data_IF_425843512081
#
_entry.id   IF_425843512081
#
_cell.length_a   1.000
_cell.length_b   1.000
_cell.length_c   1.000
_cell.angle_alpha   90.00
_cell.angle_beta   90.00
_cell.angle_gamma   90.00
#
_symmetry.space_group_name_H-M   'P 1'
#
loop_
_entity.id
_entity.type
_entity.pdbx_description
1 polymer ?
#
# COMPACT_ATOMS: atom_id res chain seq x y z
N UNK A 1 -53.98 -3.46 42.40
CA UNK A 1 -53.32 -4.61 42.55
C UNK A 1 -52.71 -4.71 41.07
N UNK A 2 -53.83 -4.38 40.22
CA UNK A 2 -53.45 -4.34 38.55
C UNK A 2 -52.05 -3.34 37.86
N UNK A 3 -52.09 -2.39 38.44
CA UNK A 3 -51.14 -1.11 38.17
C UNK A 3 -49.72 -1.53 38.46
N UNK A 4 -49.30 -2.18 40.03
CA UNK A 4 -48.51 -2.53 40.27
C UNK A 4 -47.43 -3.99 39.01
N UNK A 5 -48.47 -4.84 38.74
CA UNK A 5 -47.97 -5.70 38.07
C UNK A 5 -48.15 -5.25 36.78
N UNK A 6 -48.40 -4.26 36.03
CA UNK A 6 -48.02 -3.39 34.94
C UNK A 6 -46.80 -2.86 34.62
N UNK A 7 -46.16 -2.34 35.54
CA UNK A 7 -45.16 -1.60 35.83
C UNK A 7 -43.78 -2.42 35.92
N UNK A 8 -44.03 -3.79 36.69
CA UNK A 8 -43.13 -5.07 36.64
C UNK A 8 -42.87 -5.56 35.67
N UNK A 9 -43.87 -6.08 34.40
CA UNK A 9 -43.80 -6.17 33.25
C UNK A 9 -43.11 -4.79 32.59
N UNK A 10 -43.62 -3.73 32.63
CA UNK A 10 -42.57 -3.06 31.86
C UNK A 10 -41.13 -2.73 31.86
N UNK A 11 -41.02 -2.58 33.22
CA UNK A 11 -39.24 -2.41 33.90
C UNK A 11 -38.76 -4.35 33.06
N UNK A 12 -39.24 -5.19 32.86
CA UNK A 12 -38.98 -6.66 32.28
C UNK A 12 -38.51 -6.22 31.20
N UNK A 13 -39.78 -5.84 30.35
CA UNK A 13 -39.32 -5.11 28.78
C UNK A 13 -38.14 -4.07 28.61
N UNK A 14 -38.25 -3.41 29.34
CA UNK A 14 -37.00 -2.34 29.35
C UNK A 14 -35.74 -3.06 29.16
N UNK A 15 -35.61 -4.09 30.91
CA UNK A 15 -34.54 -4.75 30.78
C UNK A 15 -33.73 -5.59 29.88
N UNK A 16 -35.07 -6.31 28.75
CA UNK A 16 -34.57 -6.74 28.05
C UNK A 16 -34.19 -6.10 26.56
N UNK A 17 -35.05 -4.65 26.41
CA UNK A 17 -34.10 -3.96 25.37
C UNK A 17 -32.77 -3.46 25.79
N UNK A 18 -32.74 -3.20 26.72
CA UNK A 18 -31.02 -2.90 27.31
C UNK A 18 -30.39 -4.50 27.05
N UNK A 19 -30.17 -5.29 27.08
CA UNK A 19 -29.91 -6.97 27.12
C UNK A 19 -29.26 -6.99 25.33
N UNK A 20 -30.56 -7.02 24.63
CA UNK A 20 -30.49 -6.90 22.88
C UNK A 20 -29.61 -5.71 22.60
N UNK A 21 -29.98 -4.77 22.79
CA UNK A 21 -29.14 -3.53 22.60
C UNK A 21 -27.18 -3.31 22.94
N UNK A 22 -27.11 -4.38 24.32
CA UNK A 22 -25.81 -4.55 24.88
C UNK A 22 -25.21 -5.41 23.73
N UNK A 23 -26.28 -6.43 23.55
CA UNK A 23 -25.38 -7.63 22.71
C UNK A 23 -25.43 -7.33 21.29
N UNK A 24 -25.81 -6.76 20.76
CA UNK A 24 -25.96 -6.09 19.01
C UNK A 24 -24.11 -4.93 18.89
N UNK A 25 -24.35 -4.52 20.13
CA UNK A 25 -23.27 -3.86 20.10
C UNK A 25 -21.72 -5.00 20.13
N UNK A 26 -21.87 -6.06 20.82
CA UNK A 26 -20.50 -6.78 20.65
C UNK A 26 -20.88 -6.88 19.58
N UNK A 27 -21.48 -8.02 18.98
CA UNK A 27 -21.40 -7.99 17.50
C UNK A 27 -20.81 -7.58 16.01
N UNK A 28 -20.63 -6.46 16.58
CA UNK A 28 -20.72 -5.60 15.62
C UNK A 28 -19.23 -5.25 15.44
N UNK A 29 -18.46 -5.73 16.63
CA UNK A 29 -16.80 -5.90 16.57
C UNK A 29 -16.02 -6.72 15.68
N UNK A 30 -16.64 -8.19 15.94
CA UNK A 30 -15.80 -9.18 15.63
C UNK A 30 -16.02 -9.54 14.08
N UNK A 31 -15.13 -9.60 13.24
CA UNK A 31 -14.59 -9.62 12.06
C UNK A 31 -15.05 -8.72 11.17
N UNK A 32 -13.67 -7.78 11.15
CA UNK A 32 -13.55 -7.06 9.99
C UNK A 32 -12.15 -8.28 9.36
N UNK A 33 -12.17 -9.09 8.96
CA UNK A 33 -10.88 -9.44 8.13
C UNK A 33 -10.76 -8.97 6.91
N UNK A 34 -10.40 -7.72 6.67
CA UNK A 34 -9.56 -7.53 5.21
C UNK A 34 -9.02 -8.20 4.63
N UNK A 35 -10.02 -9.06 3.51
CA UNK A 35 -8.95 -10.13 2.84
C UNK A 35 -8.18 -9.29 1.57
N UNK A 36 -7.13 -8.97 1.49
CA UNK A 36 -6.13 -8.37 0.94
C UNK A 36 -6.13 -9.36 -0.40
N UNK A 37 -6.57 -9.05 -1.61
CA UNK A 37 -5.78 -9.62 -2.97
C UNK A 37 -4.93 -8.60 -3.48
N UNK A 38 -3.89 -9.71 -3.93
CA UNK A 38 -2.69 -8.55 -3.99
C UNK A 38 -2.48 -9.01 -5.99
N UNK A 39 -2.22 -8.26 -6.69
CA UNK A 39 -1.71 -8.18 -7.97
C UNK A 39 -0.64 -8.80 -7.70
N UNK A 40 0.31 -9.75 -8.41
CA UNK A 40 1.59 -10.12 -8.65
C UNK A 40 2.42 -9.03 -9.80
N UNK A 41 3.09 -8.17 -9.70
CA UNK A 41 3.82 -7.80 -10.93
C UNK A 41 5.52 -8.06 -11.12
N UNK A 42 5.68 -8.68 -12.04
CA UNK A 42 7.05 -9.54 -11.56
C UNK A 42 7.89 -8.99 -12.96
N UNK A 43 9.28 -9.92 -13.49
CA UNK A 43 9.65 -9.28 -14.69
C UNK A 43 9.25 -10.04 -16.01
N UNK A 44 7.93 -10.87 -15.91
CA UNK A 44 7.14 -11.18 -17.09
C UNK A 44 6.57 -9.64 -17.35
N UNK A 45 6.39 -9.16 -16.64
CA UNK A 45 5.45 -7.82 -16.81
C UNK A 45 6.21 -6.81 -16.99
N UNK A 46 7.72 -6.90 -17.08
CA UNK A 46 9.13 -5.82 -17.57
C UNK A 46 9.30 -5.41 -16.52
N UNK A 47 9.75 -5.64 -15.05
CA UNK A 47 10.38 -5.35 -14.00
C UNK A 47 11.62 -5.55 -13.91
N UNK A 48 12.99 -4.99 -14.07
CA UNK A 48 14.24 -5.76 -14.49
C UNK A 48 14.89 -6.69 -13.50
N UNK A 49 14.10 -6.90 -12.28
CA UNK A 49 14.52 -7.36 -11.42
C UNK A 49 13.84 -7.87 -10.58
N UNK A 50 13.42 -8.71 -9.28
CA UNK A 50 12.78 -9.07 -8.32
C UNK A 50 13.30 -8.56 -7.15
N UNK A 51 14.20 -8.27 -6.98
CA UNK A 51 14.97 -7.28 -5.71
C UNK A 51 14.43 -5.74 -5.90
N UNK A 52 13.11 -5.92 -5.50
CA UNK A 52 13.01 -4.54 -4.97
C UNK A 52 13.57 -3.50 -3.85
N UNK A 53 14.28 -2.91 -4.34
CA UNK A 53 15.19 -2.01 -2.83
C UNK A 53 13.93 -0.43 -2.92
N UNK A 54 13.62 -0.32 -3.54
CA UNK A 54 13.04 1.37 -3.15
C UNK A 54 11.90 1.60 -4.46
N UNK A 55 10.61 2.13 -3.96
CA UNK A 55 9.61 2.13 -4.54
C UNK A 55 9.14 4.13 -4.33
N UNK A 56 9.42 4.72 -5.57
CA UNK A 56 8.88 6.07 -5.10
C UNK A 56 7.81 6.55 -5.94
N UNK A 57 6.38 7.24 -5.41
CA UNK A 57 5.43 7.79 -6.72
C UNK A 57 5.57 9.66 -7.00
N UNK A 58 6.23 9.50 -7.88
CA UNK A 58 6.46 11.07 -8.56
C UNK A 58 5.56 11.64 -8.29
N UNK A 59 5.28 13.22 -8.54
CA UNK A 59 4.33 14.16 -8.46
C UNK A 59 3.15 13.87 -9.25
N UNK A 60 3.78 13.50 -10.23
CA UNK A 60 2.89 13.55 -11.78
C UNK A 60 2.38 12.22 -11.89
N UNK A 61 1.86 11.42 -10.86
CA UNK A 61 1.49 10.03 -10.80
C UNK A 61 2.38 8.40 -11.51
N UNK A 62 4.10 8.77 -12.15
CA UNK A 62 4.53 7.46 -12.25
C UNK A 62 4.93 6.86 -10.91
N UNK A 63 4.88 5.92 -11.01
CA UNK A 63 5.89 5.17 -9.85
C UNK A 63 6.96 4.75 -10.67
N UNK A 64 8.14 4.80 -10.07
CA UNK A 64 9.41 4.39 -10.07
C UNK A 64 10.07 3.92 -9.48
N UNK A 65 10.56 2.41 -9.56
CA UNK A 65 11.45 0.79 -8.77
C UNK A 65 12.74 1.22 -8.89
N UNK A 66 13.54 1.19 -7.94
CA UNK A 66 14.94 0.50 -7.86
C UNK A 66 14.61 -0.84 -7.58
N UNK A 67 15.81 -1.62 -8.36
CA UNK A 67 16.20 -2.67 -8.11
C UNK A 67 17.37 -2.82 -8.11
N UNK A 68 18.14 -4.18 -7.92
CA UNK A 68 19.62 -4.12 -7.88
C UNK A 68 20.08 -4.56 -9.31
N UNK A 69 19.22 -4.40 -10.42
CA UNK A 69 19.73 -4.63 -11.46
C UNK A 69 19.31 -3.55 -12.45
N UNK A 70 18.72 -2.48 -12.17
CA UNK A 70 17.99 -1.17 -12.91
C UNK A 70 17.12 -0.23 -12.21
N UNK A 71 16.65 0.89 -12.93
CA UNK A 71 15.99 1.45 -12.72
C UNK A 71 14.66 1.72 -12.99
N UNK A 72 13.45 1.51 -12.78
CA UNK A 72 11.94 1.03 -13.83
C UNK A 72 10.75 1.97 -13.30
N UNK A 73 10.37 2.67 -14.63
CA UNK A 73 9.90 3.75 -14.60
C UNK A 73 8.32 3.01 -14.96
N UNK A 74 7.02 2.72 -13.90
CA UNK A 74 5.98 1.72 -14.55
C UNK A 74 4.72 3.26 -14.53
N UNK A 75 4.12 3.17 -15.97
CA UNK A 75 2.66 3.82 -15.67
C UNK A 75 1.47 3.44 -15.36
N UNK A 76 1.77 1.86 -14.94
CA UNK A 76 -0.14 1.55 -14.75
C UNK A 76 -0.12 0.28 -15.64
N UNK A 77 0.59 0.60 -16.82
CA UNK A 77 0.91 -0.69 -17.76
C UNK A 77 2.07 -1.62 -18.07
N UNK A 78 3.12 -0.30 -18.30
CA UNK A 78 4.54 -1.02 -18.36
C UNK A 78 5.40 -0.29 -18.32
N UNK A 79 6.11 -1.05 -18.18
CA UNK A 79 7.75 -0.50 -17.28
C UNK A 79 8.65 0.27 -18.72
N UNK A 80 9.38 1.14 -18.55
CA UNK A 80 10.25 1.92 -18.90
C UNK A 80 11.96 1.27 -18.34
N UNK A 81 12.45 0.69 -18.83
CA UNK A 81 14.01 0.01 -17.60
C UNK A 81 14.93 1.39 -18.28
N UNK A 82 15.70 1.24 -17.06
CA UNK A 82 17.13 2.26 -17.05
C UNK A 82 18.19 1.84 -16.96
N UNK A 83 19.15 1.48 -17.25
CA UNK A 83 20.35 0.62 -17.04
C UNK A 83 21.66 1.54 -17.31
N UNK A 84 22.92 1.03 -16.72
CA UNK A 84 24.37 1.63 -16.90
C UNK A 84 24.30 0.98 -18.19
N UNK A 85 25.33 1.97 -19.06
CA UNK A 85 25.78 1.72 -20.37
C UNK A 85 27.36 2.27 -20.44
N UNK A 86 28.08 1.96 -19.90
CA UNK A 86 29.53 2.54 -20.18
C UNK A 86 29.70 3.76 -21.37
N UNK A 87 29.36 3.40 -22.50
CA UNK A 87 29.56 4.03 -24.01
C UNK A 87 28.17 5.30 -24.12
N UNK A 88 27.18 5.18 -22.74
CA UNK A 88 26.20 6.04 -22.84
C UNK A 88 26.65 7.09 -21.51
N UNK A 89 27.18 8.48 -21.63
CA UNK A 89 27.03 9.14 -20.77
C UNK A 89 25.90 9.86 -19.98
N UNK A 90 24.89 9.46 -20.88
CA UNK A 90 23.15 10.32 -20.24
C UNK A 90 22.79 8.48 -20.33
N UNK A 91 23.43 7.62 -19.40
CA UNK A 91 22.66 6.09 -18.82
C UNK A 91 22.97 6.46 -17.47
N UNK A 92 22.54 5.56 -16.41
CA UNK A 92 22.55 5.74 -15.05
C UNK A 92 23.76 5.14 -14.61
N UNK A 93 24.07 6.13 -13.45
CA UNK A 93 25.77 5.88 -12.82
C UNK A 93 26.19 4.19 -12.56
N UNK A 94 25.07 3.70 -11.90
CA UNK A 94 25.41 1.92 -11.64
C UNK A 94 23.68 1.44 -11.48
N UNK A 95 23.49 0.23 -11.73
CA UNK A 95 22.40 -0.59 -11.72
C UNK A 95 21.90 -0.94 -10.76
N UNK A 96 22.44 -0.90 -9.53
CA UNK A 96 21.85 -1.00 -8.25
C UNK A 96 21.42 -0.37 -7.42
N UNK A 97 19.70 0.70 -7.64
CA UNK A 97 19.70 1.56 -7.26
C UNK A 97 19.17 1.28 -5.99
N UNK A 98 19.50 2.40 -4.96
CA UNK A 98 19.20 2.18 -3.50
C UNK A 98 18.27 2.62 -3.07
N UNK A 99 18.01 4.08 -3.76
CA UNK A 99 17.05 5.27 -2.51
C UNK A 99 16.75 6.23 -4.26
N UNK A 100 15.49 6.76 -4.08
CA UNK A 100 14.81 7.64 -5.10
C UNK A 100 13.83 8.93 -4.29
N UNK A 101 14.11 9.70 -4.60
CA UNK A 101 13.69 11.15 -4.30
C UNK A 101 13.64 12.21 -5.42
N UNK A 102 12.20 12.78 -5.16
CA UNK A 102 11.61 14.28 -5.77
C UNK A 102 12.20 15.68 -5.35
N UNK A 103 12.57 16.53 -5.77
CA UNK A 103 12.90 17.83 -4.86
C UNK A 103 11.78 18.66 -5.20
N UNK A 104 11.76 19.86 -4.93
CA UNK A 104 10.45 20.71 -4.28
C UNK A 104 10.18 21.35 -6.45
N UNK A 105 11.48 20.82 -7.00
CA UNK A 105 11.11 21.72 -8.49
C UNK A 105 10.93 20.27 -9.30
N UNK A 106 10.52 19.16 -9.19
CA UNK A 106 9.92 18.15 -9.32
C UNK A 106 11.12 17.25 -10.39
N UNK A 107 12.03 17.36 -9.75
CA UNK A 107 13.41 16.58 -10.59
C UNK A 107 13.39 15.21 -9.01
N UNK A 108 13.69 14.16 -10.30
CA UNK A 108 14.30 12.54 -9.85
C UNK A 108 15.03 12.69 -9.18
N UNK A 109 15.85 12.27 -8.32
CA UNK A 109 17.17 12.19 -7.64
C UNK A 109 16.98 10.38 -7.58
N UNK A 110 18.20 9.99 -7.81
CA UNK A 110 18.17 8.76 -8.00
C UNK A 110 19.78 8.07 -7.16
N UNK A 111 20.07 7.29 -6.14
CA UNK A 111 21.51 7.13 -5.68
C UNK A 111 21.73 5.79 -6.00
N UNK A 112 22.68 5.58 -6.32
CA UNK A 112 22.85 4.29 -6.62
C UNK A 112 24.41 3.62 -5.88
N UNK A 113 24.50 2.36 -5.91
CA UNK A 113 25.54 1.79 -5.47
C UNK A 113 27.38 1.80 -5.69
N UNK A 114 27.67 3.08 -6.07
CA UNK A 114 28.95 3.04 -6.23
C UNK A 114 30.21 2.35 -5.62
N UNK A 115 30.00 0.86 -5.67
CA UNK A 115 31.76 0.62 -4.74
C UNK A 115 32.94 0.85 -6.03
N UNK A 116 33.21 1.95 -5.97
CA UNK A 116 35.16 2.21 -6.43
C UNK A 116 36.01 1.06 -5.77
#
# INVERSE_FOLDING_TARGET
>A
MKIIKFNKELKKILTMVCIISFISISTSYANIIENFNFKNITIEDGLSQSTVKTIYQYSRGYIWVGTDAGLNKYNGYEFKQYKHDEYNKNSISDNSIIDIAEDKNGRIWISTINWC
#
